data_IF_855928215339
#
_entry.id   IF_855928215339
#
_cell.length_a   1.000
_cell.length_b   1.000
_cell.length_c   1.000
_cell.angle_alpha   90.00
_cell.angle_beta   90.00
_cell.angle_gamma   90.00
#
_symmetry.space_group_name_H-M   'P 1'
#
loop_
_entity.id
_entity.type
_entity.pdbx_description
1 polymer ?
#
# COMPACT_ATOMS: atom_id res chain seq x y z
N UNK A 1 -0.42 3.53 17.78
CA UNK A 1 0.01 2.33 16.73
C UNK A 1 0.71 2.79 15.95
N UNK A 2 1.87 1.82 15.56
CA UNK A 2 2.91 1.62 14.75
C UNK A 2 2.90 0.58 13.77
N UNK A 3 3.10 0.96 12.26
CA UNK A 3 3.35 0.39 11.32
C UNK A 3 4.48 -0.14 11.42
N UNK A 4 4.54 -1.93 10.50
CA UNK A 4 5.65 -2.50 10.40
C UNK A 4 5.86 -2.80 9.39
N UNK A 5 6.97 -2.80 8.30
CA UNK A 5 7.13 -3.26 6.70
C UNK A 5 8.39 -3.99 7.19
N UNK A 6 7.69 -5.64 6.72
CA UNK A 6 8.71 -6.87 6.57
C UNK A 6 9.63 -6.21 5.29
N UNK A 7 11.07 -7.16 5.29
CA UNK A 7 11.71 -7.06 3.95
C UNK A 7 11.72 -8.64 3.89
N UNK A 8 11.06 -8.67 2.67
CA UNK A 8 11.21 -10.42 2.21
C UNK A 8 13.07 -10.32 1.61
N UNK A 9 13.74 -11.42 1.75
CA UNK A 9 14.88 -12.01 1.33
C UNK A 9 14.16 -12.52 -0.16
N UNK A 10 14.61 -11.61 -1.15
CA UNK A 10 14.87 -11.96 -2.64
C UNK A 10 16.11 -13.26 -2.68
N UNK A 11 15.54 -14.24 -2.92
CA UNK A 11 16.28 -15.81 -2.80
C UNK A 11 16.75 -15.32 -4.69
N UNK A 12 17.95 -14.98 -4.57
CA UNK A 12 18.49 -15.10 -5.93
C UNK A 12 19.00 -16.49 -6.80
N UNK A 13 18.26 -17.72 -7.43
CA UNK A 13 18.78 -18.48 -8.19
C UNK A 13 19.29 -18.63 -9.26
N UNK A 14 20.00 -19.02 -10.14
CA UNK A 14 20.72 -18.63 -11.08
C UNK A 14 19.84 -18.50 -12.59
N UNK A 15 20.17 -18.12 -13.45
CA UNK A 15 19.95 -17.76 -14.61
C UNK A 15 20.51 -19.04 -15.67
N UNK A 16 19.22 -19.35 -16.47
CA UNK A 16 20.28 -19.44 -17.80
C UNK A 16 19.64 -19.04 -19.01
N UNK A 17 20.58 -18.49 -20.01
CA UNK A 17 20.53 -18.31 -21.29
C UNK A 17 19.72 -18.60 -22.72
N UNK A 18 19.19 -17.27 -22.96
CA UNK A 18 18.75 -17.36 -24.84
C UNK A 18 17.85 -17.60 -25.77
N UNK A 19 17.04 -16.49 -26.30
CA UNK A 19 17.16 -16.35 -27.27
C UNK A 19 16.23 -15.33 -28.08
N UNK A 20 16.95 -14.20 -28.77
CA UNK A 20 16.49 -13.55 -30.02
C UNK A 20 14.88 -13.58 -30.40
N UNK A 21 14.58 -12.63 -30.37
CA UNK A 21 13.46 -11.73 -31.63
C UNK A 21 12.22 -11.33 -31.71
N UNK A 22 12.53 -9.70 -31.43
CA UNK A 22 11.47 -9.39 -32.42
C UNK A 22 11.18 -7.60 -32.20
N UNK A 23 11.35 -7.20 -32.84
CA UNK A 23 10.79 -5.82 -32.56
C UNK A 23 9.97 -5.30 -33.18
N UNK A 24 8.67 -4.47 -32.09
CA UNK A 24 7.73 -3.83 -33.12
C UNK A 24 7.88 -2.69 -31.76
N UNK A 25 7.93 -1.31 -32.24
CA UNK A 25 8.10 0.19 -31.80
C UNK A 25 6.94 0.07 -32.03
N UNK A 26 6.26 0.65 -30.67
CA UNK A 26 5.17 1.85 -30.72
C UNK A 26 5.46 2.36 -29.83
N UNK A 27 6.00 3.88 -29.82
CA UNK A 27 5.69 4.55 -28.46
C UNK A 27 4.61 5.48 -28.62
N UNK A 28 4.23 5.11 -27.02
CA UNK A 28 3.48 6.72 -26.87
C UNK A 28 3.35 6.93 -25.42
N UNK A 29 4.46 7.97 -25.16
CA UNK A 29 4.80 8.44 -23.58
C UNK A 29 3.59 9.23 -23.69
N UNK A 30 2.88 8.25 -22.46
CA UNK A 30 2.15 8.96 -21.81
C UNK A 30 2.47 9.00 -20.13
N UNK A 31 2.66 9.96 -19.43
CA UNK A 31 2.95 10.72 -18.42
C UNK A 31 2.48 9.30 -17.21
N UNK A 32 2.74 8.17 -17.00
CA UNK A 32 1.78 7.29 -16.27
C UNK A 32 1.85 7.96 -14.69
N UNK A 33 0.98 8.32 -14.64
CA UNK A 33 0.28 8.54 -13.25
C UNK A 33 0.19 7.68 -12.57
N UNK A 34 1.29 7.49 -11.38
CA UNK A 34 1.35 6.68 -10.58
C UNK A 34 0.14 6.70 -9.35
N UNK A 35 -0.62 7.50 -9.43
CA UNK A 35 -1.99 7.01 -8.58
C UNK A 35 -2.37 6.67 -8.78
N UNK A 36 -2.60 5.72 -9.99
CA UNK A 36 -3.79 4.96 -10.51
C UNK A 36 -3.86 3.23 -10.67
N UNK A 37 -2.67 3.12 -9.94
CA UNK A 37 -1.99 1.67 -9.85
C UNK A 37 -2.53 0.99 -8.51
N UNK A 38 -2.96 1.82 -7.79
CA UNK A 38 -3.26 1.53 -6.00
C UNK A 38 -4.70 1.84 -5.93
N UNK A 39 -5.38 2.43 -7.01
CA UNK A 39 -6.94 2.74 -6.37
C UNK A 39 -7.61 1.35 -7.00
N UNK A 40 -9.00 0.95 -6.19
CA UNK A 40 -9.70 0.37 -6.02
C UNK A 40 -11.11 0.81 -5.70
N UNK A 41 -12.18 0.83 -6.74
CA UNK A 41 -13.40 1.82 -7.10
C UNK A 41 -14.64 0.77 -6.89
N UNK A 42 -15.44 1.44 -6.35
CA UNK A 42 -17.34 0.28 -6.59
C UNK A 42 -17.39 0.17 -5.45
N UNK A 43 -18.35 -0.01 -4.82
CA UNK A 43 -18.67 -0.49 -3.52
C UNK A 43 -18.38 -2.00 -3.08
N UNK A 44 -18.68 -3.02 -4.37
CA UNK A 44 -18.58 -4.41 -3.84
C UNK A 44 -16.76 -4.67 -3.87
N UNK A 45 -15.85 -4.45 -5.10
CA UNK A 45 -14.53 -4.56 -5.17
C UNK A 45 -14.08 -4.00 -4.21
N UNK A 46 -14.82 -3.13 -3.37
CA UNK A 46 -13.41 -2.24 -2.04
C UNK A 46 -14.16 -3.19 -0.87
N UNK A 47 -15.07 -3.74 -0.77
CA UNK A 47 -15.87 -4.70 0.20
C UNK A 47 -14.63 -6.02 0.08
N UNK A 48 -14.40 -6.55 -1.01
CA UNK A 48 -13.75 -8.00 -0.83
C UNK A 48 -12.45 -7.42 -0.71
N UNK A 49 -11.74 -6.19 -1.31
CA UNK A 49 -10.36 -5.76 -1.16
C UNK A 49 -9.98 -6.01 0.63
N UNK A 50 -11.30 -5.34 1.64
CA UNK A 50 -11.01 -5.28 2.96
C UNK A 50 -11.21 -6.73 3.57
N UNK A 51 -12.01 -7.39 3.06
CA UNK A 51 -12.35 -8.49 3.04
C UNK A 51 -11.04 -9.79 3.26
N UNK A 52 -10.01 -9.39 1.99
CA UNK A 52 -9.18 -9.93 1.52
C UNK A 52 -7.63 -9.13 2.59
N UNK A 53 -8.00 -8.63 3.27
CA UNK A 53 -7.22 -8.19 3.99
C UNK A 53 -5.83 -6.87 3.71
N UNK A 54 -6.58 -6.35 2.36
CA UNK A 54 -5.78 -5.75 1.64
C UNK A 54 -6.10 -4.66 2.27
N UNK A 55 -4.72 -3.67 2.54
CA UNK A 55 -4.45 -2.80 3.74
C UNK A 55 -4.97 -1.17 2.79
N UNK A 56 -6.22 -0.25 3.62
CA UNK A 56 -6.83 0.61 2.69
C UNK A 56 -6.02 1.93 3.34
N UNK A 57 -5.30 2.52 2.98
CA UNK A 57 -4.69 3.72 3.31
C UNK A 57 -6.00 4.79 3.51
N UNK A 58 -6.08 5.26 2.28
CA UNK A 58 -7.63 6.48 2.43
C UNK A 58 -8.90 5.85 1.74
N UNK A 59 -10.17 6.07 1.98
CA UNK A 59 -11.40 5.47 1.64
C UNK A 59 -12.00 6.71 1.35
N UNK A 60 -12.72 6.97 0.33
CA UNK A 60 -13.37 8.43 -0.41
C UNK A 60 -14.63 7.65 -0.61
N UNK A 61 -15.72 8.68 0.01
CA UNK A 61 -16.89 8.05 -0.22
C UNK A 61 -17.71 9.40 -0.68
N UNK A 62 -18.52 8.93 -1.57
CA UNK A 62 -19.20 10.35 -1.90
C UNK A 62 -19.83 10.88 -1.03
N UNK A 63 -20.29 12.57 -0.81
CA UNK A 63 -21.15 13.24 -0.16
C UNK A 63 -22.77 12.64 -0.38
N UNK A 64 -23.32 12.23 0.71
CA UNK A 64 -24.82 11.51 0.77
C UNK A 64 -25.06 10.91 -0.10
N UNK A 65 -24.26 9.85 0.09
CA UNK A 65 -23.90 8.37 -0.49
C UNK A 65 -24.87 7.33 0.41
N UNK A 66 -26.18 7.06 -0.06
CA UNK A 66 -27.06 6.39 0.71
C UNK A 66 -27.43 5.09 0.02
N UNK A 67 -27.65 4.13 1.26
CA UNK A 67 -28.13 3.05 0.43
C UNK A 67 -27.50 1.71 1.00
N UNK A 68 -28.24 0.10 1.00
CA UNK A 68 -27.88 -1.05 2.40
C UNK A 68 -26.19 -1.26 2.18
N UNK A 69 -25.97 -1.71 0.95
CA UNK A 69 -24.32 -2.04 0.83
C UNK A 69 -23.68 -0.38 1.10
N UNK A 70 -24.22 0.44 1.07
CA UNK A 70 -23.35 1.75 1.40
C UNK A 70 -22.78 1.64 3.28
N UNK A 71 -23.78 1.55 3.61
CA UNK A 71 -24.38 0.75 5.20
C UNK A 71 -23.71 -0.16 5.40
N UNK A 72 -23.46 -1.22 5.04
CA UNK A 72 -22.46 -2.36 5.11
C UNK A 72 -21.21 -2.30 4.61
N UNK A 73 -21.08 -1.36 3.81
CA UNK A 73 -19.37 -0.92 3.79
C UNK A 73 -18.97 0.13 4.88
N UNK A 74 -19.65 0.91 5.32
CA UNK A 74 -19.49 1.82 6.59
C UNK A 74 -19.24 1.27 7.68
N UNK A 75 -20.17 0.03 7.92
CA UNK A 75 -20.18 -0.43 9.20
C UNK A 75 -18.63 -1.78 9.22
N UNK A 76 -18.41 -2.29 7.70
CA UNK A 76 -16.94 -2.84 7.56
C UNK A 76 -15.92 -1.93 7.87
N UNK A 77 -16.08 -0.81 7.45
CA UNK A 77 -15.16 0.26 7.73
C UNK A 77 -14.77 0.42 9.37
N UNK A 78 -15.60 0.64 9.44
CA UNK A 78 -15.78 0.58 11.63
C UNK A 78 -14.81 -0.65 12.54
N UNK A 79 -15.70 -1.47 11.83
CA UNK A 79 -14.54 -3.26 12.34
C UNK A 79 -13.27 -2.98 11.88
N UNK A 80 -13.20 -2.62 10.65
CA UNK A 80 -11.38 -2.84 10.77
C UNK A 80 -10.50 -1.54 11.03
N UNK A 81 -11.17 -0.51 11.66
CA UNK A 81 -10.69 0.79 11.38
C UNK A 81 -10.29 1.71 10.13
N UNK A 82 -10.93 1.38 9.36
CA UNK A 82 -10.48 2.50 8.03
C UNK A 82 -10.82 3.85 8.44
N UNK A 83 -10.08 4.75 7.75
CA UNK A 83 -10.53 5.95 7.45
C UNK A 83 -11.55 6.14 6.57
N UNK A 84 -12.37 7.17 6.54
CA UNK A 84 -12.85 7.25 5.97
C UNK A 84 -13.11 8.72 5.28
N UNK A 85 -13.29 9.26 4.34
CA UNK A 85 -12.92 10.63 4.17
C UNK A 85 -14.57 11.18 2.99
N UNK A 86 -15.66 11.49 3.45
CA UNK A 86 -16.58 12.08 2.64
C UNK A 86 -16.05 13.61 1.63
N UNK A 87 -16.19 13.06 -0.12
CA UNK A 87 -15.87 13.92 -0.39
C UNK A 87 -16.87 14.19 -1.70
N UNK A 88 -17.00 15.55 -2.24
CA UNK A 88 -17.76 15.72 -3.64
C UNK A 88 -17.54 14.78 -4.55
N UNK A 89 -18.59 14.58 -5.63
CA UNK A 89 -18.55 13.57 -6.61
C UNK A 89 -17.14 13.90 -7.84
N UNK A 90 -16.37 14.84 -7.82
CA UNK A 90 -15.82 15.49 -8.59
C UNK A 90 -14.42 14.90 -7.80
N UNK A 91 -14.21 15.09 -7.22
CA UNK A 91 -13.15 14.35 -6.80
C UNK A 91 -12.51 13.05 -7.03
N UNK A 92 -13.62 12.50 -6.85
CA UNK A 92 -13.67 10.68 -7.40
C UNK A 92 -13.57 10.64 -8.86
N UNK A 93 -14.12 11.76 -9.33
CA UNK A 93 -14.54 11.61 -11.04
C UNK A 93 -12.99 11.88 -11.29
N UNK A 94 -11.92 12.58 -10.51
CA UNK A 94 -10.62 13.08 -10.73
C UNK A 94 -9.86 11.82 -10.52
N UNK A 95 -10.01 11.23 -9.89
CA UNK A 95 -9.41 10.03 -9.06
C UNK A 95 -9.36 8.82 -9.69
N UNK A 96 -10.40 8.37 -10.23
CA UNK A 96 -10.46 7.64 -11.59
C UNK A 96 -11.64 8.27 -12.44
N UNK A 97 -11.76 7.40 -13.69
CA UNK A 97 -12.54 7.69 -14.82
C UNK A 97 -13.75 5.68 -14.42
N UNK A 98 -13.41 5.30 -13.85
CA UNK A 98 -13.82 4.20 -14.26
C UNK A 98 -15.86 4.23 -13.43
N UNK A 99 -15.90 3.51 -13.47
CA UNK A 99 -18.00 3.17 -12.43
C UNK A 99 -17.53 3.30 -10.95
N UNK A 100 -17.02 4.12 -10.32
CA UNK A 100 -16.70 4.28 -8.93
C UNK A 100 -18.05 3.84 -7.85
N UNK A 101 -19.38 4.17 -8.23
CA UNK A 101 -19.98 4.00 -8.07
C UNK A 101 -20.51 5.09 -6.48
N UNK A 102 -19.52 5.62 -6.39
CA UNK A 102 -19.52 7.04 -5.05
C UNK A 102 -18.21 6.42 -4.36
N UNK A 103 -17.76 5.36 -4.40
CA UNK A 103 -16.90 5.02 -3.84
C UNK A 103 -15.31 4.56 -4.32
N UNK A 104 -14.28 4.89 -3.56
CA UNK A 104 -12.91 5.19 -4.06
C UNK A 104 -11.98 4.87 -3.16
N UNK A 105 -11.16 3.54 -3.00
CA UNK A 105 -10.30 3.11 -1.78
C UNK A 105 -8.61 3.43 -2.78
N UNK A 106 -8.58 4.00 -1.87
CA UNK A 106 -6.40 3.77 -2.11
C UNK A 106 -5.77 2.29 -1.35
N UNK A 107 -5.83 1.76 -1.85
CA UNK A 107 -4.72 0.72 -1.40
C UNK A 107 -2.88 1.46 -0.78
N UNK A 108 -2.68 0.52 -0.06
CA UNK A 108 -1.58 0.84 0.48
C UNK A 108 -0.62 -0.29 -0.31
N UNK A 109 0.01 -0.13 -1.28
CA UNK A 109 0.68 -0.54 -1.96
C UNK A 109 1.97 -1.87 -1.08
N UNK A 110 2.14 -1.60 0.26
CA UNK A 110 2.74 -2.03 1.45
C UNK A 110 2.10 -2.55 2.45
N UNK A 111 2.41 -4.25 2.31
CA UNK A 111 1.46 -4.91 3.40
C UNK A 111 2.52 -4.78 4.62
N UNK A 112 1.74 -4.31 5.77
CA UNK A 112 2.00 -3.87 7.08
C UNK A 112 1.84 -5.42 7.99
N UNK A 113 2.45 -5.34 9.12
CA UNK A 113 2.58 -6.93 9.70
C UNK A 113 2.50 -6.08 10.80
N UNK A 114 2.09 -7.37 12.32
CA UNK A 114 2.75 -6.69 13.60
C UNK A 114 4.23 -7.32 14.01
N UNK A 115 4.14 -6.54 15.21
CA UNK A 115 5.42 -6.59 15.38
C UNK A 115 6.58 -8.36 15.96
N UNK A 116 5.49 -8.73 16.28
CA UNK A 116 5.20 -10.38 16.82
C UNK A 116 5.57 -10.89 15.72
N UNK A 117 4.98 -10.49 14.83
CA UNK A 117 5.07 -11.38 13.41
C UNK A 117 6.42 -11.40 12.06
N UNK A 118 7.13 -10.23 12.44
CA UNK A 118 8.32 -9.99 12.30
C UNK A 118 9.64 -10.76 12.95
N UNK A 119 9.10 -10.56 14.62
CA UNK A 119 10.17 -11.40 15.68
C UNK A 119 10.00 -13.22 14.90
N UNK A 120 9.11 -13.67 14.84
CA UNK A 120 8.74 -14.63 14.89
C UNK A 120 9.55 -15.64 13.78
N UNK A 121 9.87 -14.57 12.71
CA UNK A 121 10.52 -15.21 11.19
C UNK A 121 11.99 -14.81 11.66
N UNK A 122 11.98 -14.34 12.47
CA UNK A 122 13.72 -14.16 12.80
C UNK A 122 14.36 -15.95 13.30
N UNK A 123 15.19 -15.87 12.14
CA UNK A 123 15.86 -17.53 12.72
C UNK A 123 16.44 -17.25 14.38
N UNK A 124 16.63 -18.26 14.94
CA UNK A 124 17.13 -18.65 15.99
C UNK A 124 18.10 -18.42 16.84
N UNK A 125 19.21 -18.78 15.70
CA UNK A 125 20.35 -17.95 15.71
C UNK A 125 20.46 -16.73 15.39
N UNK A 126 19.96 -16.35 14.78
CA UNK A 126 20.12 -14.41 14.58
C UNK A 126 19.63 -13.67 15.58
N UNK A 127 19.86 -12.56 16.04
CA UNK A 127 19.76 -11.47 16.81
C UNK A 127 18.70 -10.49 16.16
N UNK A 128 17.07 -9.98 16.87
CA UNK A 128 16.33 -9.31 15.33
C UNK A 128 17.10 -7.91 15.58
N UNK A 129 17.31 -7.68 14.25
CA UNK A 129 17.75 -5.97 14.10
C UNK A 129 16.38 -5.44 13.36
N UNK A 130 15.52 -4.26 14.25
CA UNK A 130 14.84 -3.56 14.17
C UNK A 130 15.18 -2.19 14.28
N UNK A 131 14.77 -1.84 13.07
CA UNK A 131 14.98 -0.21 12.67
C UNK A 131 14.09 0.82 12.76
N UNK A 132 13.49 1.96 14.01
CA UNK A 132 12.46 2.86 14.05
C UNK A 132 12.87 3.88 13.39
N UNK A 133 12.11 4.20 12.71
CA UNK A 133 12.11 5.70 12.01
C UNK A 133 11.39 6.51 13.09
N UNK A 134 12.04 7.66 13.79
CA UNK A 134 11.28 8.76 14.44
C UNK A 134 11.73 9.94 13.63
N UNK A 135 10.29 10.35 13.76
CA UNK A 135 10.20 12.07 12.63
C UNK A 135 10.53 12.16 11.07
N UNK A 136 11.23 11.07 10.54
CA UNK A 136 11.20 10.93 8.91
C UNK A 136 10.42 11.00 8.16
N UNK A 137 10.06 12.66 7.67
CA UNK A 137 9.06 12.72 6.67
C UNK A 137 9.38 13.45 5.61
N UNK A 138 10.73 12.88 4.93
CA UNK A 138 11.30 13.26 3.70
C UNK A 138 10.67 11.32 3.00
N UNK A 139 10.49 11.62 1.85
CA UNK A 139 10.22 10.35 1.02
C UNK A 139 11.88 9.92 0.67
N UNK A 140 12.69 10.47 0.07
CA UNK A 140 13.77 9.81 -0.32
C UNK A 140 15.00 9.90 1.03
N UNK A 141 14.72 10.19 2.04
CA UNK A 141 15.17 9.86 3.10
C UNK A 141 14.83 8.75 3.91
N UNK A 142 13.58 8.21 3.75
CA UNK A 142 12.86 7.23 4.08
C UNK A 142 13.48 5.76 3.28
N UNK A 143 13.41 6.44 1.97
CA UNK A 143 13.97 5.03 1.03
C UNK A 143 15.41 4.87 0.79
N UNK A 144 16.11 6.09 1.40
CA UNK A 144 17.52 5.74 1.72
C UNK A 144 18.03 5.11 2.87
N UNK A 145 17.19 5.31 3.73
CA UNK A 145 17.24 4.28 5.29
C UNK A 145 17.20 3.25 4.88
N UNK A 146 15.59 2.93 4.21
CA UNK A 146 14.68 1.47 4.38
C UNK A 146 15.66 0.76 3.62
N UNK A 147 16.95 1.61 2.61
CA UNK A 147 17.41 0.32 1.38
C UNK A 147 18.60 0.37 2.25
N UNK A 148 19.25 0.83 3.37
CA UNK A 148 20.57 0.50 4.05
C UNK A 148 20.21 -0.64 5.11
N UNK A 149 18.82 -0.17 5.97
CA UNK A 149 18.60 -1.49 6.72
C UNK A 149 18.31 -2.45 6.29
N UNK A 150 18.18 -3.16 4.46
CA UNK A 150 18.01 -4.12 3.92
C UNK A 150 18.97 -4.47 3.59
N UNK A 151 20.08 -3.33 3.68
CA UNK A 151 21.52 -4.11 2.84
C UNK A 151 22.08 -4.78 4.57
N UNK A 152 21.70 -3.89 5.57
CA UNK A 152 22.34 -4.48 7.32
C UNK A 152 21.93 -5.25 7.64
N UNK A 153 20.64 -6.27 6.94
CA UNK A 153 19.96 -7.50 6.96
C UNK A 153 19.47 -7.37 8.40
N UNK A 154 18.51 -6.02 8.15
CA UNK A 154 17.34 -5.48 9.37
C UNK A 154 15.89 -6.58 8.91
N UNK A 155 15.09 -7.39 9.58
CA UNK A 155 14.28 -7.91 9.98
C UNK A 155 12.86 -7.14 9.75
N UNK A 156 13.31 -6.28 9.81
CA UNK A 156 11.49 -5.40 9.80
C UNK A 156 11.66 -3.64 10.11
N UNK A 157 10.70 -3.16 9.91
CA UNK A 157 11.19 -1.58 9.83
C UNK A 157 10.04 -0.71 10.46
N UNK A 158 9.98 -0.11 11.71
CA UNK A 158 8.67 0.18 12.19
C UNK A 158 8.62 1.89 11.68
N UNK A 159 7.06 2.31 11.47
CA UNK A 159 7.06 3.73 10.91
C UNK A 159 5.31 4.18 11.56
N UNK A 160 6.04 5.43 12.30
CA UNK A 160 4.81 5.77 12.59
C UNK A 160 3.72 6.29 12.23
N UNK A 161 2.74 5.93 12.75
CA UNK A 161 1.69 6.65 11.79
C UNK A 161 1.18 8.21 11.77
N UNK A 162 1.66 8.71 12.26
CA UNK A 162 1.71 10.26 12.14
C UNK A 162 3.31 10.79 11.91
N UNK A 163 3.40 11.72 10.87
CA UNK A 163 5.08 12.14 11.07
C UNK A 163 5.66 11.40 10.05
N UNK A 164 5.31 10.42 9.45
CA UNK A 164 6.08 9.77 8.82
C UNK A 164 5.64 10.01 7.23
N UNK A 165 6.77 10.14 6.81
CA UNK A 165 6.89 9.84 4.75
C UNK A 165 5.65 9.01 4.54
N UNK A 166 4.90 9.77 3.48
CA UNK A 166 4.26 8.56 2.53
C UNK A 166 5.07 7.52 2.13
N UNK A 167 4.79 6.17 2.24
CA UNK A 167 5.28 4.95 1.89
C UNK A 167 4.69 4.98 0.40
N UNK A 168 4.94 5.16 -0.80
CA UNK A 168 4.68 5.25 -2.17
C UNK A 168 5.65 4.18 -2.77
N UNK A 169 5.09 3.77 -3.92
CA UNK A 169 6.00 2.99 -4.71
C UNK A 169 6.80 3.57 -5.90
N UNK A 170 7.35 5.00 -5.49
CA UNK A 170 7.93 5.65 -6.54
C UNK A 170 9.61 5.14 -5.90
#
# INVERSE_FOLDING_TARGET
TVRIKNTEKHDSGPDPKSRTTKRQKKSTNEPTNTMTENLVFGIRPVVEAIEAGKQIEKLYIRKGAEGQLMTELRDLCLRHRIRTQEVPVEKLNRLTRGNHQGVVAQISPIGYVELNDILERVPEDETPLIVLFDGVTDVRNFGAIARSAECAGAHGLIVPLKNAAPVNSE
#
